data_IF_966494759398
#
_entry.id   IF_966494759398
#
_cell.length_a   1.000
_cell.length_b   1.000
_cell.length_c   1.000
_cell.angle_alpha   90.00
_cell.angle_beta   90.00
_cell.angle_gamma   90.00
#
_symmetry.space_group_name_H-M   'P 1'
#
loop_
_entity.id
_entity.type
_entity.pdbx_description
1 polymer ?
#
# COMPACT_ATOMS: atom_id res chain seq x y z
N UNK A 1 -10.61 5.30 12.06
CA UNK A 1 -9.20 5.52 12.14
C UNK A 1 -8.94 7.00 12.53
N UNK A 2 -9.93 7.13 13.37
CA UNK A 2 -9.56 9.18 14.06
C UNK A 2 -8.37 8.81 14.82
N UNK A 3 -8.51 7.34 15.67
CA UNK A 3 -6.97 7.37 16.86
C UNK A 3 -5.81 7.95 16.29
N UNK A 4 -5.12 7.19 15.28
CA UNK A 4 -3.89 7.08 14.69
C UNK A 4 -3.09 8.56 14.47
N UNK A 5 -4.26 9.61 14.00
CA UNK A 5 -3.47 11.14 13.31
C UNK A 5 -3.90 11.80 14.70
N UNK A 6 -4.64 11.57 15.44
CA UNK A 6 -4.57 12.13 17.41
C UNK A 6 -3.59 11.40 18.29
N UNK A 7 -3.02 10.56 17.84
CA UNK A 7 -1.59 9.79 18.12
C UNK A 7 -0.38 10.73 17.95
N UNK A 8 -0.49 10.65 16.40
CA UNK A 8 0.52 11.28 15.78
C UNK A 8 0.78 12.75 16.10
N UNK A 9 -0.21 13.56 16.13
CA UNK A 9 -0.03 14.65 17.37
C UNK A 9 0.27 15.07 18.30
N UNK A 10 -0.60 14.26 19.54
CA UNK A 10 0.10 14.27 20.77
C UNK A 10 1.30 13.94 20.95
N UNK A 11 2.03 13.01 20.10
CA UNK A 11 3.25 12.25 20.05
C UNK A 11 4.57 13.39 19.03
N UNK A 12 3.93 14.42 18.94
CA UNK A 12 4.85 15.40 17.54
C UNK A 12 6.41 15.86 18.47
N UNK A 13 7.18 15.22 18.07
CA UNK A 13 8.85 15.58 17.87
C UNK A 13 9.32 15.37 17.34
N UNK A 14 9.11 16.32 16.11
CA UNK A 14 10.08 16.45 14.46
C UNK A 14 9.96 17.97 13.88
N UNK A 15 10.15 18.80 14.92
CA UNK A 15 9.99 20.13 14.55
C UNK A 15 10.96 20.74 13.45
N UNK A 16 12.24 20.06 13.73
CA UNK A 16 13.53 20.87 12.83
C UNK A 16 13.33 19.89 11.43
N UNK A 17 14.05 20.38 10.68
CA UNK A 17 14.56 19.24 8.92
C UNK A 17 15.70 19.60 8.53
N UNK A 18 16.79 19.39 8.28
CA UNK A 18 18.17 19.98 7.81
C UNK A 18 18.57 21.19 8.09
N UNK A 19 18.34 21.00 9.45
CA UNK A 19 19.03 22.69 10.03
C UNK A 19 17.99 23.55 10.35
N UNK A 20 16.72 23.48 9.75
CA UNK A 20 16.28 24.55 10.04
C UNK A 20 14.83 24.37 10.67
N UNK A 21 14.52 25.23 11.59
CA UNK A 21 13.06 25.09 12.22
C UNK A 21 11.46 25.24 11.40
N UNK A 22 11.02 24.29 11.39
CA UNK A 22 9.78 23.64 10.15
C UNK A 22 8.49 24.78 11.19
N UNK A 23 7.42 24.75 10.16
CA UNK A 23 5.97 24.97 10.84
C UNK A 23 5.38 23.30 10.71
N UNK A 24 6.11 22.60 10.82
CA UNK A 24 5.23 21.09 11.27
C UNK A 24 6.10 20.59 12.35
N UNK A 25 5.25 19.91 13.31
CA UNK A 25 5.65 19.04 14.49
C UNK A 25 6.31 17.44 14.09
N UNK A 26 5.39 17.01 12.85
CA UNK A 26 5.31 16.05 12.87
C UNK A 26 6.04 15.43 11.69
N UNK A 27 6.51 14.10 11.62
CA UNK A 27 7.08 13.28 10.83
C UNK A 27 6.95 13.07 9.29
N UNK A 28 5.43 12.36 9.61
CA UNK A 28 4.27 11.91 8.50
C UNK A 28 4.48 11.73 7.25
N UNK A 29 4.30 13.32 6.81
CA UNK A 29 4.05 14.16 5.69
C UNK A 29 5.47 13.74 4.94
N UNK A 30 6.68 13.93 6.08
CA UNK A 30 7.94 13.96 4.90
C UNK A 30 7.94 11.98 4.66
N UNK A 31 7.98 11.57 5.76
CA UNK A 31 7.86 10.05 5.05
C UNK A 31 7.25 9.44 4.54
N UNK A 32 6.08 9.81 4.29
CA UNK A 32 4.95 9.60 2.67
C UNK A 32 5.21 9.99 1.84
N UNK A 33 6.62 10.90 1.82
CA UNK A 33 7.21 11.68 0.81
C UNK A 33 8.56 10.91 0.28
N UNK A 34 8.75 10.58 0.95
CA UNK A 34 10.19 9.58 0.68
C UNK A 34 10.39 8.47 0.68
N UNK A 35 8.65 7.70 0.90
CA UNK A 35 8.50 6.47 0.00
C UNK A 35 7.11 6.54 -1.11
N UNK A 36 7.30 7.92 -1.86
CA UNK A 36 6.38 8.39 -3.02
C UNK A 36 6.95 8.26 -4.19
N UNK A 37 6.78 6.47 -4.88
CA UNK A 37 7.32 5.74 -5.97
C UNK A 37 6.41 6.86 -7.34
N UNK A 38 5.40 7.32 -6.78
CA UNK A 38 4.39 7.83 -7.99
C UNK A 38 5.08 8.31 -9.03
N UNK A 39 4.71 7.90 -10.25
CA UNK A 39 5.70 8.68 -11.60
C UNK A 39 4.42 10.19 -11.79
N UNK A 40 4.35 11.06 -12.57
CA UNK A 40 3.36 11.73 -13.02
C UNK A 40 1.94 11.39 -13.13
N UNK A 41 2.37 10.23 -14.39
CA UNK A 41 1.23 9.82 -14.81
C UNK A 41 -0.22 9.37 -13.65
N UNK A 42 0.43 8.24 -12.62
CA UNK A 42 0.28 8.03 -11.47
C UNK A 42 -0.59 9.10 -10.81
N UNK A 43 0.39 10.60 -10.22
CA UNK A 43 0.03 11.88 -9.92
C UNK A 43 -1.20 12.65 -10.57
N UNK A 44 -1.41 12.29 -11.87
CA UNK A 44 -2.86 12.97 -12.58
C UNK A 44 -2.03 14.11 -13.59
N UNK A 45 -1.22 14.59 -13.63
CA UNK A 45 -0.01 15.74 -13.94
C UNK A 45 0.08 15.37 -15.38
N UNK A 46 0.04 14.19 -15.90
CA UNK A 46 0.11 14.08 -17.36
C UNK A 46 -1.14 12.30 -17.42
N UNK A 47 -1.69 12.31 -18.96
CA UNK A 47 -2.61 11.57 -19.20
C UNK A 47 -2.00 10.10 -18.83
N UNK A 48 -3.00 9.23 -18.44
CA UNK A 48 -1.98 7.83 -18.57
C UNK A 48 -1.61 7.18 -20.07
N UNK A 49 -0.50 6.60 -19.88
CA UNK A 49 0.08 6.01 -21.38
C UNK A 49 0.85 4.69 -20.87
N UNK A 50 2.00 4.94 -19.75
CA UNK A 50 2.22 3.33 -20.06
C UNK A 50 1.72 3.23 -18.29
N UNK A 51 1.28 4.22 -17.09
CA UNK A 51 0.71 3.64 -16.14
C UNK A 51 -0.51 3.34 -16.34
N UNK A 52 -1.43 2.34 -15.31
CA UNK A 52 -2.79 1.68 -15.21
C UNK A 52 -3.51 2.71 -14.25
N UNK A 53 -2.96 3.32 -13.48
CA UNK A 53 -4.25 3.94 -12.62
C UNK A 53 -3.71 5.83 -12.23
N UNK A 54 -4.58 6.39 -11.57
CA UNK A 54 -3.98 7.40 -11.15
C UNK A 54 -4.51 7.64 -9.55
N UNK A 55 -3.61 7.30 -9.03
CA UNK A 55 -3.43 6.90 -7.32
C UNK A 55 -3.30 8.13 -6.30
N UNK A 56 -4.12 8.65 -5.42
CA UNK A 56 -4.50 9.49 -4.77
C UNK A 56 -3.53 10.01 -3.52
N UNK A 57 -2.67 8.55 -3.42
CA UNK A 57 -1.75 8.92 -1.80
C UNK A 57 -0.47 7.83 -2.28
N UNK A 58 0.44 8.24 -1.99
CA UNK A 58 1.51 7.59 -1.36
C UNK A 58 1.56 6.26 -1.03
N UNK A 59 2.19 4.98 -1.05
CA UNK A 59 1.95 3.61 -1.04
C UNK A 59 2.29 3.87 0.92
N UNK A 60 3.24 4.77 1.24
CA UNK A 60 3.08 5.25 2.48
C UNK A 60 2.48 6.26 3.43
N UNK A 61 1.02 6.09 3.36
CA UNK A 61 0.02 6.79 3.76
C UNK A 61 -1.08 6.51 4.79
N UNK A 62 -2.01 6.98 5.16
CA UNK A 62 -2.70 6.70 5.87
C UNK A 62 -4.00 5.72 5.28
N UNK A 63 -4.52 4.91 6.93
CA UNK A 63 -5.25 3.62 5.82
C UNK A 63 -6.39 4.31 5.08
N UNK A 64 -6.66 3.51 4.04
CA UNK A 64 -7.56 3.53 2.99
C UNK A 64 -8.69 3.48 3.02
N UNK A 65 -9.39 2.25 3.88
CA UNK A 65 -10.39 1.48 3.80
C UNK A 65 -10.52 0.47 5.00
N UNK A 66 -11.53 0.12 5.40
CA UNK A 66 -12.34 -0.40 6.65
C UNK A 66 -12.32 -1.68 6.25
N UNK A 67 -12.11 -2.88 7.12
CA UNK A 67 -12.32 -4.19 6.23
C UNK A 67 -13.37 -4.63 6.65
N UNK A 68 -14.19 -4.25 7.08
CA UNK A 68 -15.86 -4.81 7.63
C UNK A 68 -16.72 -4.58 6.86
N UNK A 69 -17.53 -5.24 6.68
CA UNK A 69 -18.48 -4.59 5.95
C UNK A 69 -20.11 -3.68 6.41
N UNK A 70 -19.85 -3.92 7.80
CA UNK A 70 -20.69 -2.80 8.85
C UNK A 70 -19.91 -1.64 8.34
N UNK A 71 -18.46 -1.24 8.49
CA UNK A 71 -17.81 -0.30 8.45
C UNK A 71 -18.34 0.44 6.53
N UNK A 72 -18.73 -0.13 6.00
CA UNK A 72 -18.51 -0.04 4.75
C UNK A 72 -19.13 1.64 4.26
N UNK A 73 -19.99 1.80 4.94
CA UNK A 73 -19.95 3.30 5.00
C UNK A 73 -19.45 4.30 4.76
N UNK A 74 -18.48 3.93 5.54
CA UNK A 74 -17.91 4.76 6.34
C UNK A 74 -15.97 4.72 5.33
N UNK A 75 -16.06 4.09 4.00
CA UNK A 75 -15.64 4.26 3.00
C UNK A 75 -15.97 5.30 1.73
N UNK A 76 -15.61 6.20 2.19
CA UNK A 76 -16.30 7.24 1.44
C UNK A 76 -15.69 7.99 0.61
N UNK A 77 -14.25 7.43 0.50
CA UNK A 77 -13.04 7.84 -1.00
C UNK A 77 -13.46 7.17 -1.86
N UNK A 78 -12.67 7.52 -2.82
CA UNK A 78 -12.74 6.92 -4.01
C UNK A 78 -11.01 5.77 -3.80
N UNK A 79 -11.14 4.64 -3.66
CA UNK A 79 -10.51 3.68 -3.40
C UNK A 79 -10.24 2.89 -4.52
N UNK A 80 -8.78 3.08 -5.33
CA UNK A 80 -8.30 2.80 -6.79
C UNK A 80 -8.09 1.24 -6.54
N UNK A 81 -8.63 0.04 -6.97
CA UNK A 81 -8.43 -0.87 -6.89
C UNK A 81 -7.91 -1.99 -7.92
N UNK A 82 -7.15 -3.08 -8.07
CA UNK A 82 -6.63 -3.89 -9.35
C UNK A 82 -8.26 -4.82 -9.32
N UNK A 83 -9.30 -4.59 -10.29
CA UNK A 83 -10.68 -6.01 -10.61
C UNK A 83 -10.01 -7.27 -10.85
N UNK A 84 -9.63 -7.34 -11.33
CA UNK A 84 -8.53 -8.84 -11.60
C UNK A 84 -8.33 -9.62 -10.38
N UNK A 85 -7.25 -9.01 -9.68
CA UNK A 85 -7.25 -9.41 -8.46
C UNK A 85 -8.68 -9.58 -7.25
N UNK A 86 -9.43 -8.35 -7.20
CA UNK A 86 -10.67 -8.79 -6.56
C UNK A 86 -11.34 -9.80 -6.88
N UNK A 87 -11.03 -9.60 -8.70
CA UNK A 87 -12.36 -10.47 -8.96
C UNK A 87 -11.66 -12.01 -8.67
N UNK A 88 -10.93 -12.18 -8.63
CA UNK A 88 -9.84 -13.42 -8.37
C UNK A 88 -10.11 -13.84 -6.61
N UNK A 89 -10.05 -12.89 -5.78
CA UNK A 89 -10.18 -13.17 -4.51
C UNK A 89 -11.50 -13.84 -3.89
N UNK A 90 -12.26 -12.33 -4.76
CA UNK A 90 -14.00 -13.35 -3.98
C UNK A 90 -14.01 -14.61 -4.88
N UNK A 91 -13.65 -14.78 -6.46
CA UNK A 91 -13.91 -16.18 -6.74
C UNK A 91 -13.57 -17.40 -5.93
N UNK A 92 -12.49 -17.16 -5.03
CA UNK A 92 -12.02 -18.28 -4.32
C UNK A 92 -12.24 -18.15 -2.43
N UNK A 93 -13.41 -17.29 -2.06
CA UNK A 93 -13.95 -17.23 -1.01
C UNK A 93 -13.48 -16.25 -0.40
N UNK A 94 -12.52 -15.06 -0.54
CA UNK A 94 -12.57 -14.32 0.38
C UNK A 94 -13.46 -13.05 0.31
N UNK A 95 -13.31 -12.54 1.48
CA UNK A 95 -14.33 -11.26 2.13
C UNK A 95 -14.84 -10.56 1.02
N UNK A 96 -15.65 -9.63 0.91
CA UNK A 96 -15.59 -8.57 -0.27
C UNK A 96 -14.47 -7.55 0.05
N UNK A 97 -14.68 -6.96 1.56
CA UNK A 97 -13.88 -6.11 2.33
C UNK A 97 -12.49 -5.77 1.98
N UNK A 98 -12.01 -7.61 2.85
CA UNK A 98 -10.69 -7.78 2.76
C UNK A 98 -10.32 -8.13 1.03
N UNK A 99 -10.94 -8.30 0.57
CA UNK A 99 -10.58 -8.59 -1.33
C UNK A 99 -10.22 -7.34 -2.27
N UNK A 100 -11.14 -6.40 -1.77
CA UNK A 100 -11.11 -4.93 -1.73
C UNK A 100 -9.77 -4.35 -1.26
N UNK A 101 -9.14 -4.28 -0.07
CA UNK A 101 -8.23 -3.91 0.59
C UNK A 101 -6.92 -4.57 -0.12
N UNK A 102 -6.92 -5.63 -0.36
CA UNK A 102 -5.41 -6.88 -1.15
C UNK A 102 -5.52 -5.87 -2.45
N UNK A 103 -6.71 -6.00 -3.11
CA UNK A 103 -6.85 -5.80 -4.12
C UNK A 103 -5.87 -3.98 -4.28
N UNK A 104 -6.58 -2.98 -3.48
CA UNK A 104 -5.71 -1.78 -3.49
C UNK A 104 -4.64 -2.07 -3.51
N UNK A 105 -3.85 -3.20 -2.56
CA UNK A 105 -2.58 -2.75 -2.24
C UNK A 105 -1.28 -3.45 -3.68
N UNK A 106 -2.35 -4.31 -4.19
CA UNK A 106 -1.73 -4.59 -5.73
C UNK A 106 -1.54 -3.75 -7.01
N UNK A 107 -2.46 -2.03 -6.90
CA UNK A 107 -2.06 -1.18 -7.75
C UNK A 107 -0.40 -0.59 -7.54
N UNK A 108 0.28 -1.35 -6.88
CA UNK A 108 1.35 -1.13 -6.85
C UNK A 108 2.28 -1.46 -7.05
N UNK A 109 3.28 -1.00 -7.99
CA UNK A 109 4.26 -2.51 -7.86
C UNK A 109 5.69 -2.48 -7.16
N UNK A 110 6.67 -3.28 -7.35
CA UNK A 110 7.03 -4.11 -6.02
C UNK A 110 8.41 -3.48 -6.56
N UNK A 111 8.95 -2.87 -5.10
CA UNK A 111 10.01 -2.07 -5.37
C UNK A 111 11.56 -2.45 -4.69
N UNK A 112 11.49 -3.48 -4.71
CA UNK A 112 12.61 -4.59 -4.13
C UNK A 112 12.30 -5.92 -4.33
N UNK A 113 13.11 -7.01 -5.65
CA UNK A 113 13.20 -7.94 -5.73
C UNK A 113 14.41 -8.40 -6.19
N UNK A 114 14.84 -9.51 -4.97
CA UNK A 114 15.54 -10.12 -5.04
C UNK A 114 15.67 -11.09 -5.89
N UNK A 115 16.90 -11.89 -6.83
CA UNK A 115 16.66 -12.45 -8.09
C UNK A 115 16.64 -13.85 -7.56
N UNK A 116 17.20 -14.11 -6.17
CA UNK A 116 17.06 -15.76 -5.91
C UNK A 116 15.77 -15.94 -4.88
N UNK A 117 14.78 -14.43 -5.53
CA UNK A 117 13.35 -15.32 -5.36
C UNK A 117 12.20 -14.80 -6.31
N UNK A 118 12.97 -14.46 -7.66
CA UNK A 118 12.23 -14.48 -8.90
C UNK A 118 11.61 -15.99 -9.48
N UNK A 119 12.44 -17.25 -9.14
CA UNK A 119 12.13 -18.12 -9.27
C UNK A 119 11.81 -18.83 -7.58
N UNK A 120 10.21 -19.20 -7.76
CA UNK A 120 10.31 -20.65 -6.55
C UNK A 120 10.93 -21.50 -6.30
N UNK A 121 11.76 -21.66 -5.08
CA UNK A 121 12.56 -22.79 -4.95
C UNK A 121 11.38 -24.00 -5.74
N UNK A 122 12.19 -24.82 -6.27
CA UNK A 122 11.74 -26.08 -7.53
C UNK A 122 11.04 -26.89 -6.62
N UNK A 123 11.90 -27.38 -5.25
CA UNK A 123 11.98 -27.93 -4.49
C UNK A 123 12.14 -27.77 -3.01
N UNK A 124 11.92 -27.76 -1.90
CA UNK A 124 12.32 -27.54 -0.44
C UNK A 124 13.56 -28.62 -0.52
N UNK A 125 14.45 -28.57 0.58
CA UNK A 125 15.58 -29.11 0.79
C UNK A 125 14.99 -30.50 1.63
N UNK A 126 14.18 -31.02 1.45
CA UNK A 126 13.53 -32.24 2.36
C UNK A 126 11.89 -32.58 1.39
N UNK A 127 11.96 -32.38 0.21
CA UNK A 127 11.08 -32.81 -0.65
C UNK A 127 9.86 -32.23 -0.79
N UNK A 128 9.20 -31.17 0.31
CA UNK A 128 8.10 -30.46 0.24
C UNK A 128 8.21 -29.03 -0.28
N UNK A 129 6.50 -28.67 -0.84
CA UNK A 129 6.23 -27.93 -1.48
C UNK A 129 6.29 -26.61 -0.71
N UNK A 130 7.48 -25.81 -1.15
CA UNK A 130 7.82 -25.02 -0.14
C UNK A 130 6.58 -23.77 -0.51
N UNK A 131 5.07 -23.65 0.09
CA UNK A 131 4.62 -22.70 0.35
C UNK A 131 5.37 -21.15 0.63
N UNK A 132 5.70 -20.50 -0.21
CA UNK A 132 6.58 -18.99 0.16
C UNK A 132 5.35 -17.59 -0.15
N UNK A 133 5.47 -17.34 1.05
CA UNK A 133 4.34 -15.26 1.08
C UNK A 133 5.67 -14.17 0.65
N UNK A 134 6.44 -14.76 0.05
CA UNK A 134 7.34 -13.86 -0.40
C UNK A 134 7.30 -13.04 -1.33
N UNK A 135 6.51 -13.36 -2.54
CA UNK A 135 5.99 -12.46 -3.05
C UNK A 135 4.30 -11.51 -3.11
N UNK A 136 3.95 -11.88 -2.19
CA UNK A 136 2.84 -11.13 -1.23
C UNK A 136 3.70 -10.26 0.03
N UNK A 137 4.74 -11.00 0.47
CA UNK A 137 5.19 -9.98 1.33
C UNK A 137 6.34 -8.62 0.85
N UNK A 138 6.46 -8.89 -0.34
CA UNK A 138 7.35 -8.15 -0.70
C UNK A 138 6.04 -6.49 -1.46
N UNK A 139 4.64 -7.00 -1.54
CA UNK A 139 3.89 -5.67 -1.95
C UNK A 139 3.57 -5.47 -0.61
N UNK A 140 3.56 -6.37 0.03
CA UNK A 140 2.76 -5.92 1.78
C UNK A 140 3.30 -4.80 2.37
N UNK A 141 4.52 -5.19 2.73
CA UNK A 141 5.78 -4.88 3.78
C UNK A 141 6.31 -3.57 3.08
N UNK A 142 5.81 -2.97 2.28
CA UNK A 142 6.31 -1.95 1.46
C UNK A 142 5.28 -0.39 1.46
N UNK A 143 4.06 -0.74 2.07
CA UNK A 143 3.02 0.10 2.28
C UNK A 143 2.81 0.79 3.54
#
# INVERSE_FOLDING_TARGET
MTSIMVCVALSAACPIWRGYLSEIDCRWNILSQVADDRTPEELGLKPLINDRYVIPKSRYSSVDCYLCDEHSKYNDINLVFDENIYTKLITNGVDSALSKHIAHLFVRDPLCVLREHLIPPIVGVDGEECISTYHFDNLNSLI
#
